data_IF_538055376177
#
_entry.id   IF_538055376177
#
_cell.length_a   1.000
_cell.length_b   1.000
_cell.length_c   1.000
_cell.angle_alpha   90.00
_cell.angle_beta   90.00
_cell.angle_gamma   90.00
#
_symmetry.space_group_name_H-M   'P 1'
#
loop_
_entity.id
_entity.type
_entity.pdbx_description
1 polymer ?
#
# COMPACT_ATOMS: atom_id res chain seq x y z
N UNK A 1 -13.30 35.72 -0.15
CA UNK A 1 -14.71 35.56 -0.95
C UNK A 1 -14.22 35.83 -2.16
N UNK A 2 -13.10 35.20 -2.81
CA UNK A 2 -12.62 36.09 -4.14
C UNK A 2 -13.82 35.18 -5.44
N UNK A 3 -13.98 35.90 -5.84
CA UNK A 3 -14.96 35.88 -6.91
C UNK A 3 -14.59 35.28 -8.10
N UNK A 4 -15.47 34.05 -8.18
CA UNK A 4 -15.38 33.64 -9.55
C UNK A 4 -15.65 33.89 -10.77
N UNK A 5 -14.71 34.86 -11.09
CA UNK A 5 -14.98 35.62 -12.25
C UNK A 5 -15.18 34.86 -13.53
N UNK A 6 -16.45 35.13 -13.94
CA UNK A 6 -17.06 34.01 -15.27
C UNK A 6 -15.77 34.31 -16.04
N UNK A 7 -15.78 32.58 -16.34
CA UNK A 7 -15.45 32.20 -17.68
C UNK A 7 -15.95 32.59 -19.10
N UNK A 8 -15.59 33.51 -18.91
CA UNK A 8 -16.48 33.67 -20.54
C UNK A 8 -15.63 33.18 -21.40
N UNK A 9 -16.44 31.95 -21.80
CA UNK A 9 -15.86 31.45 -22.90
C UNK A 9 -16.43 32.29 -24.64
N UNK A 10 -15.32 33.19 -24.60
CA UNK A 10 -15.61 33.91 -25.72
C UNK A 10 -15.67 33.59 -26.98
N UNK A 11 -16.72 33.88 -27.77
CA UNK A 11 -17.85 33.07 -28.85
C UNK A 11 -16.84 33.49 -30.22
N UNK A 12 -15.76 33.37 -29.84
CA UNK A 12 -14.24 33.41 -30.93
C UNK A 12 -13.79 31.88 -30.61
N UNK A 13 -12.98 31.33 -31.95
CA UNK A 13 -12.52 30.49 -31.90
C UNK A 13 -10.83 30.73 -30.74
N UNK A 14 -10.55 31.96 -30.82
CA UNK A 14 -9.07 32.20 -31.04
C UNK A 14 -8.79 32.61 -28.99
N UNK A 15 -10.32 33.26 -28.68
CA UNK A 15 -10.72 33.26 -26.72
C UNK A 15 -10.52 32.02 -26.54
N UNK A 16 -11.15 30.32 -27.46
CA UNK A 16 -10.98 29.08 -26.61
C UNK A 16 -10.05 28.57 -26.97
N UNK A 17 -9.06 29.02 -27.81
CA UNK A 17 -7.62 28.61 -27.60
C UNK A 17 -6.84 28.79 -26.81
N UNK A 18 -7.06 30.07 -26.62
CA UNK A 18 -5.85 31.08 -25.52
C UNK A 18 -6.70 30.76 -24.02
N UNK A 19 -7.80 29.70 -23.97
CA UNK A 19 -7.99 28.97 -22.68
C UNK A 19 -7.93 27.59 -22.78
N UNK A 20 -7.65 27.03 -23.45
CA UNK A 20 -6.97 25.56 -24.11
C UNK A 20 -5.55 25.57 -23.38
N UNK A 21 -4.60 26.75 -24.05
CA UNK A 21 -3.60 27.10 -23.54
C UNK A 21 -3.44 27.44 -22.00
N UNK A 22 -4.11 28.38 -21.60
CA UNK A 22 -4.11 28.58 -20.27
C UNK A 22 -4.15 27.12 -18.94
N UNK A 23 -5.32 26.37 -19.92
CA UNK A 23 -5.89 25.23 -18.65
C UNK A 23 -4.61 24.33 -19.28
N UNK A 24 -3.51 24.18 -19.99
CA UNK A 24 -2.60 23.16 -20.30
C UNK A 24 -1.87 23.51 -19.41
N UNK A 25 -1.29 25.08 -19.28
CA UNK A 25 -0.42 25.45 -18.58
C UNK A 25 -0.36 25.12 -17.19
N UNK A 26 -1.64 25.58 -16.50
CA UNK A 26 -2.02 25.22 -15.12
C UNK A 26 -1.98 23.64 -15.28
N UNK A 27 -1.97 22.69 -16.05
CA UNK A 27 -1.78 21.50 -15.57
C UNK A 27 -0.41 21.06 -15.43
N UNK A 28 0.60 21.71 -16.05
CA UNK A 28 1.71 21.32 -16.11
C UNK A 28 2.53 21.85 -15.27
N UNK A 29 1.87 22.86 -14.68
CA UNK A 29 2.54 23.54 -13.72
C UNK A 29 1.78 22.81 -12.07
N UNK A 30 0.55 22.32 -11.86
CA UNK A 30 0.01 21.31 -10.76
C UNK A 30 1.07 20.06 -10.75
N UNK A 31 1.67 19.71 -12.26
CA UNK A 31 2.12 18.11 -12.61
C UNK A 31 3.40 18.56 -11.69
N UNK A 32 4.33 19.74 -12.08
CA UNK A 32 5.48 19.56 -11.46
C UNK A 32 5.51 19.81 -10.02
N UNK A 33 4.66 20.99 -9.60
CA UNK A 33 4.37 20.93 -7.97
C UNK A 33 3.96 19.50 -7.03
N UNK A 34 3.38 18.58 -8.13
CA UNK A 34 2.50 17.14 -7.25
C UNK A 34 4.02 16.60 -7.28
N UNK A 35 4.99 16.72 -8.73
CA UNK A 35 6.40 15.98 -8.62
C UNK A 35 7.55 16.29 -7.68
N UNK A 36 7.27 17.61 -7.34
CA UNK A 36 8.64 17.97 -6.11
C UNK A 36 7.78 17.19 -4.68
N UNK A 37 6.68 17.53 -4.53
CA UNK A 37 6.31 17.01 -3.22
C UNK A 37 6.23 15.45 -2.85
N UNK A 38 6.62 14.80 -4.09
CA UNK A 38 6.73 13.11 -4.24
C UNK A 38 8.20 13.32 -4.30
N UNK A 39 9.27 13.48 -4.51
CA UNK A 39 10.23 13.38 -4.39
C UNK A 39 11.33 14.10 -3.24
N UNK A 40 10.21 15.28 -2.43
CA UNK A 40 10.45 15.80 -1.42
C UNK A 40 10.06 14.88 -0.39
N UNK A 41 8.97 14.12 0.13
CA UNK A 41 8.58 13.03 1.12
C UNK A 41 9.30 11.88 0.57
N UNK A 42 10.01 11.35 -0.34
CA UNK A 42 10.60 10.27 -0.72
C UNK A 42 11.96 10.25 -0.52
N UNK A 43 12.47 11.75 -0.24
CA UNK A 43 13.59 12.25 0.44
C UNK A 43 13.64 12.15 1.87
N UNK A 44 12.96 12.69 2.34
CA UNK A 44 12.21 12.88 3.87
C UNK A 44 12.23 11.35 4.57
N UNK A 45 11.37 10.26 3.70
CA UNK A 45 10.74 9.41 4.79
C UNK A 45 11.44 8.42 4.51
N UNK A 46 12.37 8.37 3.09
CA UNK A 46 12.88 7.02 2.09
C UNK A 46 12.18 6.19 1.94
N UNK A 47 10.50 6.21 1.42
CA UNK A 47 9.80 5.81 0.93
C UNK A 47 9.22 6.26 -0.50
N UNK A 48 9.17 5.40 -1.22
CA UNK A 48 8.40 6.00 -2.05
C UNK A 48 6.64 6.08 -2.09
N UNK A 49 5.76 7.18 -2.45
CA UNK A 49 4.69 7.42 -2.11
C UNK A 49 3.77 6.78 -3.59
N UNK A 50 4.56 6.63 -4.29
CA UNK A 50 3.70 6.03 -5.65
C UNK A 50 4.30 4.43 -5.55
N UNK A 51 5.15 3.94 -4.62
CA UNK A 51 5.37 2.43 -4.78
C UNK A 51 3.74 1.53 -4.28
N UNK A 52 3.55 0.55 -5.03
CA UNK A 52 2.29 -0.62 -5.07
C UNK A 52 2.27 -0.57 -3.49
N UNK A 53 2.91 -1.05 -2.64
CA UNK A 53 2.93 -1.20 -1.37
C UNK A 53 1.96 0.16 -0.58
N UNK A 54 2.24 1.35 -0.87
CA UNK A 54 1.41 2.46 -0.44
C UNK A 54 0.67 2.35 -1.11
N UNK A 55 -0.13 2.48 -2.47
CA UNK A 55 -1.14 2.12 -3.11
C UNK A 55 -2.33 1.42 -2.72
N UNK A 56 -1.08 -0.10 -2.35
CA UNK A 56 -2.06 -0.90 -1.32
C UNK A 56 -2.93 -0.36 0.03
N UNK A 57 -2.11 0.00 0.49
CA UNK A 57 -2.21 0.28 1.70
C UNK A 57 -3.42 1.70 1.88
N UNK A 58 -3.49 2.58 0.99
CA UNK A 58 -4.39 3.70 0.91
C UNK A 58 -5.85 2.78 0.08
N UNK A 59 -5.85 2.36 -0.68
CA UNK A 59 -6.59 1.13 -1.03
C UNK A 59 -7.04 0.29 -0.13
N UNK A 60 -6.54 0.03 1.00
CA UNK A 60 -7.33 -0.74 1.66
C UNK A 60 -6.89 -2.36 1.48
N UNK A 61 -6.27 -2.90 0.13
CA UNK A 61 -5.84 -3.79 -0.97
C UNK A 61 -4.76 -4.63 -0.12
N UNK A 62 -4.63 -5.40 0.41
CA UNK A 62 -3.94 -6.70 0.75
C UNK A 62 -2.82 -6.86 -0.40
N UNK A 63 -2.15 -6.23 -0.90
CA UNK A 63 -0.94 -6.41 -1.98
C UNK A 63 0.48 -7.22 -1.17
N UNK A 64 -0.11 -8.61 -1.39
CA UNK A 64 0.85 -9.26 -1.19
C UNK A 64 2.56 -8.93 -0.27
N UNK A 65 2.76 -8.61 0.64
CA UNK A 65 3.59 -9.02 1.86
C UNK A 65 3.07 -10.36 2.34
N UNK A 66 3.95 -11.63 1.83
CA UNK A 66 3.90 -12.80 2.36
C UNK A 66 3.54 -12.80 3.73
N UNK A 67 2.67 -13.88 4.54
CA UNK A 67 2.25 -13.14 5.36
C UNK A 67 3.74 -13.56 6.78
N UNK A 68 4.90 -13.89 6.13
CA UNK A 68 6.44 -13.79 6.60
C UNK A 68 6.89 -12.73 6.81
N UNK A 69 6.51 -11.76 5.75
CA UNK A 69 7.02 -10.12 6.15
C UNK A 69 6.40 -9.19 7.26
N UNK A 70 5.25 -10.00 7.43
CA UNK A 70 4.21 -9.15 8.72
C UNK A 70 4.47 -9.85 10.33
N UNK A 71 5.04 -11.01 10.18
CA UNK A 71 5.25 -11.76 11.14
C UNK A 71 6.89 -11.75 11.87
N UNK A 72 7.34 -11.67 12.88
CA UNK A 72 8.21 -11.69 14.11
C UNK A 72 8.96 -12.98 13.31
N UNK A 73 10.69 -12.76 12.91
CA UNK A 73 11.26 -13.92 12.49
C UNK A 73 11.37 -15.05 13.56
N UNK A 74 10.93 -14.65 14.91
CA UNK A 74 11.50 -15.78 15.86
C UNK A 74 9.53 -16.61 15.76
N UNK A 75 8.49 -16.01 15.37
CA UNK A 75 7.27 -16.73 15.56
C UNK A 75 7.43 -17.76 14.10
N UNK A 76 8.38 -17.30 12.80
CA UNK A 76 8.28 -17.86 11.68
C UNK A 76 9.02 -19.27 11.89
N UNK A 77 10.47 -19.03 12.74
CA UNK A 77 11.10 -20.39 13.14
C UNK A 77 10.38 -20.71 13.65
N UNK A 78 9.55 -20.48 14.60
CA UNK A 78 8.78 -21.41 15.90
C UNK A 78 7.68 -22.27 14.85
N UNK A 79 6.70 -21.14 14.44
CA UNK A 79 5.98 -21.80 13.19
C UNK A 79 6.17 -23.30 12.80
N UNK A 80 7.73 -22.96 11.80
CA UNK A 80 7.89 -23.82 11.22
C UNK A 80 8.33 -25.34 11.70
N UNK A 81 9.28 -24.94 12.85
CA UNK A 81 9.69 -25.68 13.76
C UNK A 81 8.45 -27.13 13.99
N UNK A 82 7.51 -26.44 14.51
CA UNK A 82 5.66 -27.12 14.60
C UNK A 82 5.32 -27.45 13.53
N UNK A 83 5.93 -27.33 12.57
CA UNK A 83 5.10 -27.87 10.97
C UNK A 83 6.15 -28.99 11.00
N UNK A 84 7.21 -29.19 10.88
CA UNK A 84 7.85 -30.28 10.70
C UNK A 84 7.90 -31.38 11.43
N UNK A 85 7.16 -31.18 12.79
CA UNK A 85 6.32 -32.16 13.15
C UNK A 85 4.85 -32.61 12.88
N UNK A 86 4.16 -31.29 12.74
CA UNK A 86 2.72 -31.58 12.56
C UNK A 86 1.99 -30.10 11.91
N UNK A 87 1.31 -30.95 10.90
CA UNK A 87 0.80 -30.14 9.99
C UNK A 87 -0.24 -29.20 10.56
N UNK A 88 -0.55 -28.74 11.74
CA UNK A 88 -1.74 -28.83 12.41
C UNK A 88 -1.32 -27.79 13.90
N UNK A 89 -1.51 -26.42 13.66
CA UNK A 89 -1.41 -25.67 15.08
C UNK A 89 -2.78 -25.68 15.80
N UNK A 90 -2.87 -25.95 16.85
CA UNK A 90 -4.29 -25.32 17.51
C UNK A 90 -4.63 -24.47 17.99
N UNK A 91 -6.23 -24.35 18.52
CA UNK A 91 -6.42 -22.94 19.38
C UNK A 91 -5.43 -22.79 20.40
N UNK A 92 -4.92 -23.40 21.30
CA UNK A 92 -4.03 -23.68 22.32
C UNK A 92 -2.68 -22.75 21.58
N UNK A 93 -1.53 -23.18 20.98
CA UNK A 93 -0.60 -23.02 20.31
C UNK A 93 -0.93 -21.77 19.80
N UNK A 94 -2.01 -21.55 19.11
CA UNK A 94 -2.11 -20.25 18.50
C UNK A 94 -2.02 -18.84 19.42
N UNK A 95 -3.09 -19.38 20.92
CA UNK A 95 -2.61 -18.11 21.76
C UNK A 95 -1.14 -18.11 22.26
N UNK A 96 -0.79 -19.37 22.36
CA UNK A 96 0.69 -19.07 23.06
C UNK A 96 1.79 -18.40 22.17
N UNK A 97 1.52 -18.71 20.80
CA UNK A 97 2.07 -17.90 19.99
C UNK A 97 2.14 -16.34 19.86
N UNK A 98 0.30 -16.14 20.10
CA UNK A 98 -0.09 -14.56 20.30
C UNK A 98 0.58 -13.54 21.19
N UNK A 99 0.78 -14.87 22.77
CA UNK A 99 1.29 -14.07 23.71
C UNK A 99 3.06 -13.81 23.66
N UNK A 100 4.18 -14.96 23.29
CA UNK A 100 5.37 -14.80 22.95
C UNK A 100 5.62 -14.26 21.70
N UNK A 101 4.72 -13.67 21.12
CA UNK A 101 5.28 -13.61 19.53
C UNK A 101 4.46 -11.81 19.25
N UNK A 102 3.32 -11.86 19.90
CA UNK A 102 2.63 -10.82 19.39
C UNK A 102 2.05 -10.82 18.27
N UNK A 103 1.84 -12.03 17.66
CA UNK A 103 1.35 -12.64 16.28
C UNK A 103 -0.08 -12.66 16.62
N UNK A 104 -1.17 -12.67 15.81
CA UNK A 104 -2.55 -12.73 16.17
C UNK A 104 -2.81 -14.05 15.83
N UNK A 105 -3.73 -14.43 15.83
CA UNK A 105 -4.51 -16.06 15.64
C UNK A 105 -4.78 -15.93 13.85
N UNK A 106 -5.05 -14.88 13.54
CA UNK A 106 -5.42 -14.69 12.16
C UNK A 106 -4.28 -14.69 11.37
N UNK A 107 -3.38 -14.25 11.79
CA UNK A 107 -1.86 -14.08 11.14
C UNK A 107 -1.12 -15.51 11.24
N UNK A 108 -1.74 -16.05 11.95
CA UNK A 108 -1.20 -17.67 12.46
C UNK A 108 -1.49 -19.05 11.33
N UNK A 109 -3.34 -18.49 11.34
CA UNK A 109 -3.71 -19.38 9.86
C UNK A 109 -3.43 -18.92 8.50
N UNK A 110 -3.57 -17.82 8.64
CA UNK A 110 -2.76 -17.30 6.81
C UNK A 110 -1.86 -17.80 7.08
N UNK A 111 -0.62 -18.25 7.77
CA UNK A 111 0.65 -18.51 7.77
C UNK A 111 0.56 -20.37 7.09
N UNK A 112 -0.07 -20.80 8.19
CA UNK A 112 -0.83 -22.42 7.80
C UNK A 112 -1.43 -22.26 6.37
N UNK A 113 -2.17 -22.05 5.54
CA UNK A 113 -2.84 -22.17 4.57
C UNK A 113 -2.12 -21.69 3.60
N UNK A 114 -1.07 -21.00 3.23
CA UNK A 114 0.05 -20.34 2.30
C UNK A 114 0.85 -21.39 2.35
N UNK A 115 1.37 -22.33 3.68
CA UNK A 115 2.56 -22.85 3.65
C UNK A 115 2.04 -24.09 2.89
N UNK A 116 0.97 -25.32 3.55
CA UNK A 116 -0.13 -25.90 2.95
C UNK A 116 -0.16 -26.25 1.32
N UNK A 117 -0.39 -24.29 0.83
CA UNK A 117 -0.43 -24.38 -0.30
C UNK A 117 0.80 -24.60 -1.39
N UNK A 118 1.87 -24.29 -0.83
CA UNK A 118 3.53 -24.37 -1.18
C UNK A 118 4.09 -25.70 -1.37
N UNK A 119 3.01 -26.84 -0.64
CA UNK A 119 3.62 -28.27 -0.82
C UNK A 119 2.64 -29.00 -1.67
N UNK A 120 1.55 -28.90 -2.12
CA UNK A 120 1.28 -29.08 -2.80
C UNK A 120 1.90 -28.99 -4.55
N UNK A 121 2.93 -28.58 -4.63
CA UNK A 121 3.73 -27.99 -6.09
C UNK A 121 4.71 -28.53 -6.05
#
# INVERSE_FOLDING_TARGET
MEDLSEIEIGSSVESFQKFVDSQRELFHSQIDELQKIVVTQCKLTGANPLSQEMAAGALSINIGKRPRDLLNPKAINYMQSIFSIKDAITKKESRELSAQFGVTVSQVREFLIVNDQELEK
#
